data_IF_234278482144
#
_entry.id   IF_234278482144
#
_cell.length_a   1.000
_cell.length_b   1.000
_cell.length_c   1.000
_cell.angle_alpha   90.00
_cell.angle_beta   90.00
_cell.angle_gamma   90.00
#
_symmetry.space_group_name_H-M   'P 1'
#
loop_
_entity.id
_entity.type
_entity.pdbx_description
1 polymer ?
#
# COMPACT_ATOMS: atom_id res chain seq x y z
N UNK A 1 -38.71 4.32 3.60
CA UNK A 1 -37.91 5.41 3.68
C UNK A 1 -36.48 4.52 3.55
N UNK A 2 -36.29 3.79 4.09
CA UNK A 2 -34.69 3.41 3.88
C UNK A 2 -33.98 2.78 2.85
N UNK A 3 -34.67 1.93 1.71
CA UNK A 3 -34.48 1.48 0.03
C UNK A 3 -34.35 2.76 -0.50
N UNK A 4 -35.44 3.65 -0.38
CA UNK A 4 -35.05 4.79 -1.66
C UNK A 4 -33.73 5.65 -1.13
N UNK A 5 -33.16 5.83 0.11
CA UNK A 5 -32.31 6.34 0.18
C UNK A 5 -31.07 5.65 -0.49
N UNK A 6 -31.02 4.29 -0.01
CA UNK A 6 -29.99 3.32 -0.37
C UNK A 6 -29.49 3.27 -1.99
N UNK A 7 -31.01 3.24 -2.87
CA UNK A 7 -30.97 3.18 -4.16
C UNK A 7 -29.93 4.63 -4.69
N UNK A 8 -30.71 5.86 -4.19
CA UNK A 8 -30.48 7.00 -4.83
C UNK A 8 -28.33 7.13 -4.46
N UNK A 9 -28.25 6.85 -3.28
CA UNK A 9 -26.72 6.65 -2.64
C UNK A 9 -26.09 6.03 -3.74
N UNK A 10 -26.67 4.90 -3.76
CA UNK A 10 -25.49 3.75 -5.02
C UNK A 10 -25.74 4.30 -6.38
N UNK A 11 -26.55 4.56 -6.99
CA UNK A 11 -26.69 5.36 -8.37
C UNK A 11 -25.99 6.45 -8.35
N UNK A 12 -26.03 7.41 -7.33
CA UNK A 12 -24.84 8.63 -7.24
C UNK A 12 -23.33 8.88 -7.54
N UNK A 13 -23.19 7.08 -6.52
CA UNK A 13 -21.70 6.74 -6.00
C UNK A 13 -21.57 5.98 -7.80
N UNK A 14 -21.96 5.36 -8.23
CA UNK A 14 -21.77 4.56 -9.33
C UNK A 14 -21.64 5.74 -10.56
N UNK A 15 -22.29 6.58 -10.82
CA UNK A 15 -22.33 7.65 -11.49
C UNK A 15 -21.19 8.61 -11.45
N UNK A 16 -20.92 8.68 -10.20
CA UNK A 16 -19.48 10.02 -9.91
C UNK A 16 -18.48 8.59 -10.03
N UNK A 17 -18.32 7.39 -10.05
CA UNK A 17 -17.39 6.50 -10.11
C UNK A 17 -17.20 6.88 -11.36
N UNK A 18 -18.20 6.26 -12.61
CA UNK A 18 -18.14 5.72 -13.76
C UNK A 18 -17.62 7.51 -14.54
N UNK A 19 -18.04 8.41 -14.14
CA UNK A 19 -17.50 9.66 -14.29
C UNK A 19 -15.78 9.84 -14.22
N UNK A 20 -15.48 9.55 -13.09
CA UNK A 20 -14.23 9.79 -12.56
C UNK A 20 -13.29 8.90 -13.45
N UNK A 21 -13.50 7.30 -13.38
CA UNK A 21 -12.58 6.50 -14.41
C UNK A 21 -12.76 7.18 -15.72
N UNK A 22 -13.80 7.91 -16.31
CA UNK A 22 -13.71 8.13 -17.55
C UNK A 22 -12.44 9.29 -17.40
N UNK A 23 -12.88 9.97 -16.75
CA UNK A 23 -11.43 11.14 -16.58
C UNK A 23 -10.42 10.82 -16.13
N UNK A 24 -10.31 10.36 -15.50
CA UNK A 24 -8.75 8.93 -15.18
C UNK A 24 -8.16 8.77 -16.08
N UNK A 25 -9.22 8.12 -16.95
CA UNK A 25 -8.52 7.85 -18.07
C UNK A 25 -7.65 8.38 -19.16
N UNK A 26 -8.62 9.88 -19.29
CA UNK A 26 -7.74 10.54 -20.39
C UNK A 26 -5.93 11.35 -19.47
N UNK A 27 -6.48 11.76 -18.06
CA UNK A 27 -5.50 12.59 -17.44
C UNK A 27 -3.94 11.55 -17.08
N UNK A 28 -3.08 12.65 -17.97
CA UNK A 28 -1.72 12.39 -18.02
C UNK A 28 -1.00 12.18 -16.55
N UNK A 29 -1.86 12.82 -15.52
CA UNK A 29 -1.00 12.77 -14.24
C UNK A 29 -1.58 11.32 -13.33
N UNK A 30 -2.81 10.60 -14.26
CA UNK A 30 -3.06 9.42 -13.39
C UNK A 30 -2.70 8.76 -14.30
N UNK A 31 -1.64 7.59 -13.79
CA UNK A 31 -1.23 6.34 -13.78
C UNK A 31 -1.93 4.91 -13.57
N UNK A 32 -2.01 4.11 -15.05
CA UNK A 32 -2.82 2.86 -14.80
C UNK A 32 -1.69 1.71 -14.43
N UNK A 33 -1.68 1.01 -13.57
CA UNK A 33 -1.13 -0.33 -13.51
C UNK A 33 -2.00 -1.71 -13.42
N UNK A 34 -1.72 -2.57 -15.04
CA UNK A 34 -2.35 -3.31 -15.40
C UNK A 34 -1.27 -4.53 -15.37
N UNK A 35 -1.74 -5.76 -14.87
CA UNK A 35 -0.89 -6.99 -14.79
C UNK A 35 0.26 -6.63 -13.81
N UNK A 36 0.27 -6.06 -12.74
CA UNK A 36 0.72 -5.99 -11.85
C UNK A 36 0.95 -6.86 -10.51
N UNK A 37 1.42 -7.48 -9.96
CA UNK A 37 1.77 -8.12 -9.18
C UNK A 37 2.31 -7.11 -7.88
N UNK A 38 1.51 -7.28 -6.61
CA UNK A 38 1.98 -6.55 -5.72
C UNK A 38 1.97 -7.09 -4.42
N UNK A 39 2.83 -7.00 -3.46
CA UNK A 39 4.03 -7.64 -2.66
C UNK A 39 4.28 -6.99 -1.35
N UNK A 40 4.17 -7.24 -0.35
CA UNK A 40 4.39 -6.43 0.71
C UNK A 40 6.22 -6.31 0.96
N UNK A 41 6.44 -5.11 1.32
CA UNK A 41 8.18 -4.76 1.52
C UNK A 41 8.40 -5.49 2.68
N UNK A 42 9.78 -6.69 2.23
CA UNK A 42 10.06 -7.32 3.19
C UNK A 42 10.35 -6.45 4.45
N UNK A 43 9.72 -6.47 5.94
CA UNK A 43 10.26 -6.00 7.43
C UNK A 43 10.19 -4.82 6.95
N UNK A 44 8.93 -4.51 6.20
CA UNK A 44 8.33 -3.16 6.61
C UNK A 44 6.78 -3.30 7.62
N UNK A 45 6.85 -1.52 8.17
CA UNK A 45 5.58 -2.26 8.83
C UNK A 45 3.96 -2.00 8.34
N UNK A 46 3.88 -2.17 7.24
CA UNK A 46 2.94 -2.92 6.11
C UNK A 46 2.74 -4.29 6.33
N UNK A 47 4.42 -4.94 6.18
CA UNK A 47 4.83 -6.39 5.89
C UNK A 47 4.23 -6.85 7.59
N UNK A 48 4.53 -6.01 8.72
CA UNK A 48 4.32 -6.49 10.00
C UNK A 48 2.87 -6.30 10.36
N UNK A 49 1.95 -5.36 9.91
CA UNK A 49 0.61 -5.35 9.75
C UNK A 49 0.42 -6.46 9.20
N UNK A 50 0.32 -6.86 8.32
CA UNK A 50 -0.20 -8.52 7.51
C UNK A 50 0.03 -9.86 8.56
N UNK A 51 1.47 -9.53 8.73
CA UNK A 51 1.25 -10.98 10.19
C UNK A 51 1.20 -11.51 11.33
N UNK A 52 1.53 -10.09 11.81
CA UNK A 52 0.87 -9.82 13.43
C UNK A 52 -0.61 -10.50 13.62
N UNK A 53 -1.38 -10.86 13.14
CA UNK A 53 -2.68 -11.47 13.51
C UNK A 53 -2.47 -12.85 13.32
N UNK A 54 -1.22 -13.72 12.34
CA UNK A 54 -0.42 -14.95 12.72
C UNK A 54 -0.32 -15.21 13.55
N UNK A 55 0.97 -14.14 13.82
CA UNK A 55 1.95 -14.29 15.39
C UNK A 55 0.92 -14.27 16.39
N UNK A 56 -0.08 -13.31 16.46
CA UNK A 56 -0.40 -13.23 18.15
C UNK A 56 -1.23 -15.14 18.66
N UNK A 57 -1.74 -15.66 17.11
CA UNK A 57 -2.16 -17.03 17.13
C UNK A 57 -1.23 -18.12 17.66
N UNK A 58 0.11 -18.09 17.33
CA UNK A 58 1.08 -19.26 16.68
C UNK A 58 2.52 -18.70 17.45
N UNK A 59 1.80 -17.62 18.73
CA UNK A 59 2.89 -17.12 19.59
C UNK A 59 4.07 -17.78 19.81
N UNK A 60 3.76 -19.31 20.66
CA UNK A 60 3.99 -20.71 21.06
C UNK A 60 4.85 -21.42 20.05
N UNK A 61 4.55 -21.21 19.25
CA UNK A 61 5.32 -21.93 17.80
C UNK A 61 6.75 -20.82 17.27
N UNK A 62 6.18 -19.46 17.27
CA UNK A 62 7.14 -18.59 16.42
C UNK A 62 8.05 -18.20 17.62
N UNK A 63 7.66 -18.43 18.71
CA UNK A 63 8.79 -17.96 20.19
C UNK A 63 10.00 -17.71 19.83
N UNK A 64 10.68 -18.88 19.16
CA UNK A 64 11.73 -18.69 18.46
C UNK A 64 12.58 -17.68 17.80
N UNK A 65 11.45 -17.14 16.79
CA UNK A 65 11.40 -16.05 15.78
C UNK A 65 11.47 -14.68 15.91
N UNK A 66 10.54 -14.24 17.43
CA UNK A 66 9.92 -13.42 17.92
C UNK A 66 10.35 -13.19 19.18
N UNK A 67 11.28 -11.43 19.64
CA UNK A 67 11.66 -11.96 20.91
C UNK A 67 10.44 -12.35 21.77
N UNK A 68 10.47 -12.02 23.17
CA UNK A 68 9.64 -12.55 24.11
C UNK A 68 9.33 -10.89 24.39
N UNK A 69 10.16 -10.37 24.59
CA UNK A 69 9.88 -8.85 24.84
C UNK A 69 9.12 -8.37 24.40
N UNK A 70 8.59 -8.12 22.89
CA UNK A 70 7.95 -7.58 21.79
C UNK A 70 6.07 -7.80 22.46
N UNK A 71 5.58 -6.85 22.63
CA UNK A 71 4.18 -7.03 22.41
C UNK A 71 3.73 -7.09 21.08
N UNK A 72 3.64 -7.94 20.48
CA UNK A 72 2.89 -8.03 19.14
C UNK A 72 1.88 -7.17 18.79
N UNK A 73 0.59 -7.35 20.18
CA UNK A 73 -0.67 -6.45 19.89
C UNK A 73 -0.42 -5.16 19.92
N UNK A 74 0.47 -4.52 20.95
CA UNK A 74 0.67 -3.19 21.03
C UNK A 74 1.75 -2.71 19.60
N UNK A 75 2.18 -3.67 18.92
CA UNK A 75 3.21 -3.52 17.80
C UNK A 75 1.89 -2.58 16.48
N UNK A 76 0.67 -3.85 16.80
CA UNK A 76 -0.53 -3.52 15.76
C UNK A 76 -1.04 -2.66 16.06
N UNK A 77 -1.29 -1.90 17.54
CA UNK A 77 -1.94 -0.85 17.62
C UNK A 77 -0.99 0.41 17.22
N UNK A 78 0.36 0.47 17.38
CA UNK A 78 1.38 1.35 17.17
C UNK A 78 1.23 1.59 15.48
N UNK A 79 1.03 0.69 14.93
CA UNK A 79 1.39 0.59 13.20
C UNK A 79 -0.56 1.32 12.92
N UNK A 80 -1.12 0.99 13.55
CA UNK A 80 -2.35 1.65 13.20
C UNK A 80 -2.41 3.12 13.57
N UNK A 81 -1.55 3.84 14.31
CA UNK A 81 -1.47 5.76 15.19
C UNK A 81 -0.39 5.83 14.29
N UNK A 82 0.76 4.96 13.63
CA UNK A 82 1.64 6.15 12.84
C UNK A 82 1.48 5.90 11.28
N UNK A 83 0.80 4.88 10.91
CA UNK A 83 0.77 4.83 9.75
C UNK A 83 -0.97 5.00 8.57
N UNK A 84 -1.12 5.80 8.23
CA UNK A 84 -2.62 6.29 7.92
C UNK A 84 -2.70 5.04 6.16
N UNK A 85 -1.54 4.63 5.87
CA UNK A 85 -1.72 4.24 4.47
C UNK A 85 -0.72 2.85 4.69
N UNK A 86 -1.06 1.89 3.16
CA UNK A 86 0.26 0.84 3.61
C UNK A 86 0.77 0.53 2.19
N UNK A 87 1.90 0.15 2.34
CA UNK A 87 3.08 0.44 1.17
C UNK A 87 3.41 -1.25 0.21
N UNK A 88 3.09 -0.89 -0.67
CA UNK A 88 3.56 -2.37 -1.64
C UNK A 88 4.18 -2.19 -2.56
N UNK A 89 5.06 -3.14 -2.79
CA UNK A 89 5.75 -3.18 -4.25
C UNK A 89 4.97 -3.45 -5.06
N UNK A 90 4.90 -3.34 -6.36
CA UNK A 90 3.87 -3.72 -7.40
C UNK A 90 5.46 -3.87 -8.72
N UNK A 91 5.19 -5.16 -8.85
CA UNK A 91 6.48 -5.49 -10.38
C UNK A 91 5.31 -5.61 -11.67
N UNK A 92 5.43 -5.24 -12.43
CA UNK A 92 4.70 -5.93 -13.66
C UNK A 92 5.29 -7.15 -13.93
N UNK A 93 4.66 -7.80 -14.60
CA UNK A 93 4.66 -9.24 -15.13
C UNK A 93 5.68 -9.27 -16.57
N UNK A 94 5.55 -8.41 -17.03
CA UNK A 94 6.39 -8.65 -18.30
C UNK A 94 8.02 -8.06 -18.09
N UNK A 95 8.80 -9.54 -18.54
CA UNK A 95 10.16 -9.69 -18.89
C UNK A 95 11.17 -8.40 -19.69
N UNK A 96 10.57 -8.26 -20.70
CA UNK A 96 11.78 -7.45 -21.10
C UNK A 96 11.64 -6.00 -20.62
N UNK A 97 10.93 -5.55 -20.12
CA UNK A 97 10.52 -4.18 -19.60
C UNK A 97 10.60 -4.28 -17.91
N UNK A 98 11.13 -4.51 -17.56
CA UNK A 98 10.62 -5.41 -15.51
C UNK A 98 10.63 -3.83 -14.96
N UNK A 99 10.15 -3.27 -14.03
CA UNK A 99 9.05 -2.24 -13.76
C UNK A 99 8.86 -2.84 -12.53
N UNK A 100 9.51 -1.86 -11.40
CA UNK A 100 9.19 -1.92 -10.15
C UNK A 100 8.75 -0.31 -9.49
N UNK A 101 7.65 -0.62 -8.76
CA UNK A 101 7.15 0.45 -8.22
C UNK A 101 6.77 0.92 -7.11
N UNK A 102 6.07 1.48 -5.74
CA UNK A 102 6.04 1.30 -4.84
C UNK A 102 4.53 1.97 -4.69
N UNK A 103 3.43 1.17 -4.32
CA UNK A 103 1.92 1.70 -4.17
C UNK A 103 1.89 1.78 -2.69
N UNK A 104 1.00 3.01 -2.87
CA UNK A 104 0.61 3.51 -1.25
C UNK A 104 -1.04 3.43 -1.42
N UNK A 105 -1.91 2.87 -0.81
CA UNK A 105 -2.98 2.61 -0.08
C UNK A 105 -3.55 2.97 0.87
N UNK A 106 -4.51 3.73 0.94
CA UNK A 106 -5.15 4.60 2.35
C UNK A 106 -5.42 2.92 2.74
N UNK A 107 -5.17 3.16 3.98
CA UNK A 107 -6.04 2.61 5.10
C UNK A 107 -7.47 2.31 5.08
N UNK A 108 -7.98 3.35 4.81
CA UNK A 108 -9.30 3.60 5.18
C UNK A 108 -9.93 3.54 3.63
N UNK A 109 -9.72 3.68 2.97
CA UNK A 109 -9.84 3.40 1.44
C UNK A 109 -10.88 1.90 0.77
N UNK A 110 -10.20 0.80 1.33
CA UNK A 110 -11.03 -0.45 1.25
C UNK A 110 -12.44 -0.74 1.24
N UNK A 111 -13.33 -0.44 0.11
CA UNK A 111 -14.21 -0.87 0.01
C UNK A 111 -14.75 -2.23 0.83
N UNK A 112 -16.19 -2.16 0.70
CA UNK A 112 -16.55 -4.08 0.73
C UNK A 112 -16.32 -4.75 1.60
N UNK A 113 -15.86 -4.61 2.59
CA UNK A 113 -14.91 -5.20 3.95
C UNK A 113 -13.49 -5.91 3.44
N UNK A 114 -13.49 -5.55 2.52
CA UNK A 114 -12.02 -6.08 1.68
C UNK A 114 -10.41 -5.39 2.79
N UNK A 115 -9.68 -6.39 3.09
CA UNK A 115 -8.69 -6.31 3.98
C UNK A 115 -7.23 -6.40 3.25
N UNK A 116 -6.47 -5.94 3.21
CA UNK A 116 -5.14 -5.47 2.42
C UNK A 116 -4.37 -7.15 2.53
N UNK A 117 -4.67 -8.23 2.96
CA UNK A 117 -4.53 -8.94 2.73
C UNK A 117 -4.97 -9.92 1.05
N UNK A 118 -5.75 -9.76 0.98
CA UNK A 118 -7.04 -9.86 0.11
C UNK A 118 -6.53 -9.47 -1.43
N UNK A 119 -6.02 -7.83 -1.32
CA UNK A 119 -5.80 -7.44 -2.59
C UNK A 119 -4.40 -8.26 -3.15
N UNK A 120 -3.88 -8.95 -2.39
CA UNK A 120 -2.26 -10.15 -2.56
C UNK A 120 -2.44 -10.55 -3.07
N UNK A 121 -4.25 -11.09 -3.76
CA UNK A 121 -4.34 -12.52 -4.86
C UNK A 121 -5.42 -11.87 -5.43
N UNK A 122 -5.37 -10.72 -5.94
CA UNK A 122 -6.36 -10.33 -6.73
C UNK A 122 -5.72 -9.52 -8.09
N UNK A 123 -6.62 -10.07 -9.61
CA UNK A 123 -6.02 -9.33 -10.57
C UNK A 123 -6.65 -7.67 -10.63
N UNK A 124 -5.86 -7.08 -10.29
CA UNK A 124 -6.36 -5.29 -10.42
C UNK A 124 -5.76 -4.67 -10.69
N UNK A 125 -6.55 -3.93 -11.61
CA UNK A 125 -6.06 -2.73 -12.10
C UNK A 125 -6.23 -1.46 -11.36
N UNK A 126 -5.12 -0.74 -10.70
CA UNK A 126 -4.64 0.47 -10.15
C UNK A 126 -4.47 1.40 -10.98
N UNK A 127 -5.08 2.81 -10.66
CA UNK A 127 -5.03 4.10 -10.46
C UNK A 127 -4.37 5.03 -9.86
N UNK A 128 -3.09 5.53 -10.35
CA UNK A 128 -2.67 5.98 -8.90
C UNK A 128 -1.88 8.21 -9.46
N UNK A 129 -1.30 8.36 -9.03
CA UNK A 129 -1.08 9.24 -9.18
C UNK A 129 0.99 9.68 -8.12
N UNK A 130 1.68 9.71 -9.57
CA UNK A 130 3.29 10.00 -8.69
C UNK A 130 2.89 10.78 -7.79
N UNK A 131 3.34 10.25 -6.19
CA UNK A 131 4.19 11.36 -5.45
C UNK A 131 5.85 11.86 -4.75
N UNK A 132 6.55 10.89 -5.70
CA UNK A 132 7.68 11.21 -5.44
C UNK A 132 8.38 9.65 -5.75
N UNK A 133 9.81 9.35 -5.35
CA UNK A 133 10.68 8.77 -5.53
C UNK A 133 11.69 8.24 -4.03
N UNK A 134 11.85 7.70 -3.93
CA UNK A 134 12.33 6.58 -2.61
C UNK A 134 13.52 5.72 -2.71
N UNK A 135 14.03 5.08 -1.99
CA UNK A 135 14.67 3.73 -2.35
C UNK A 135 14.30 2.45 -1.30
N UNK A 136 14.25 1.51 -1.83
CA UNK A 136 13.51 -0.11 -0.78
C UNK A 136 13.81 0.22 0.84
N UNK A 137 15.42 0.52 0.62
CA UNK A 137 15.52 0.54 2.25
C UNK A 137 14.89 1.34 3.40
N UNK A 138 14.80 2.35 2.96
CA UNK A 138 13.61 3.85 3.64
C UNK A 138 12.36 2.87 4.60
N UNK A 139 12.05 1.91 3.28
CA UNK A 139 10.82 1.31 3.82
C UNK A 139 11.02 0.26 5.19
N UNK A 140 12.77 -0.23 5.44
CA UNK A 140 12.86 -1.08 6.33
C UNK A 140 12.64 -0.17 7.74
N UNK A 141 11.88 -1.80 8.74
CA UNK A 141 11.20 -1.19 10.11
C UNK A 141 12.17 -0.58 10.45
N UNK A 142 13.38 -0.87 10.70
CA UNK A 142 14.64 -0.25 11.67
C UNK A 142 14.36 1.67 11.15
N UNK A 143 14.31 1.69 10.16
CA UNK A 143 14.40 3.10 9.55
C UNK A 143 13.34 3.82 9.31
N UNK A 144 11.85 3.02 9.37
CA UNK A 144 10.84 3.52 9.57
C UNK A 144 10.25 3.83 11.34
N UNK A 145 10.86 3.33 12.21
CA UNK A 145 10.72 3.61 13.54
C UNK A 145 12.05 5.03 14.12
N UNK A 146 12.66 5.23 13.43
CA UNK A 146 13.49 6.42 13.64
C UNK A 146 13.09 7.27 13.14
N UNK A 147 11.99 7.72 11.89
CA UNK A 147 10.69 8.52 11.30
C UNK A 147 9.74 8.85 12.95
N UNK A 148 9.49 7.65 13.72
CA UNK A 148 8.62 7.38 14.64
C UNK A 148 9.20 8.36 15.65
N UNK A 149 10.58 7.86 15.94
CA UNK A 149 11.17 8.31 17.36
C UNK A 149 11.99 9.55 17.12
N UNK A 150 11.35 10.74 17.01
CA UNK A 150 12.04 11.69 16.41
C UNK A 150 13.45 12.29 16.55
N UNK A 151 14.23 11.68 17.01
CA UNK A 151 15.51 12.16 16.57
C UNK A 151 15.74 11.71 14.82
N UNK A 152 14.93 13.00 14.38
CA UNK A 152 15.04 13.29 12.76
C UNK A 152 16.41 14.03 12.94
N UNK A 153 17.42 13.80 12.35
CA UNK A 153 18.94 14.26 11.91
C UNK A 153 18.29 15.45 10.34
N UNK A 154 18.96 16.52 10.55
CA UNK A 154 18.80 17.12 9.20
C UNK A 154 19.28 16.14 7.66
N UNK A 155 20.01 15.58 8.50
CA UNK A 155 20.82 14.33 7.16
C UNK A 155 19.97 13.33 6.44
N UNK A 156 18.84 12.92 7.50
CA UNK A 156 17.90 11.95 7.35
C UNK A 156 17.21 12.55 6.46
N UNK A 157 16.64 13.94 6.81
CA UNK A 157 15.80 14.46 5.70
C UNK A 157 16.25 15.16 4.58
N UNK A 158 17.46 15.17 4.36
CA UNK A 158 18.06 16.15 3.33
C UNK A 158 19.01 14.49 2.34
N UNK A 159 18.56 13.31 3.01
CA UNK A 159 18.82 12.43 2.15
C UNK A 159 20.24 12.04 1.59
N UNK A 160 21.19 12.36 2.60
CA UNK A 160 22.40 12.12 2.23
C UNK A 160 22.65 10.60 2.14
N UNK A 161 21.87 9.76 1.55
CA UNK A 161 22.03 8.45 1.21
C UNK A 161 22.82 8.72 -0.12
N UNK A 162 23.79 8.64 -0.81
CA UNK A 162 24.61 8.26 -1.97
C UNK A 162 24.10 7.04 -2.53
N UNK A 163 22.65 6.44 -2.14
CA UNK A 163 22.47 5.79 -3.41
C UNK A 163 22.05 6.27 -4.83
N UNK A 164 23.19 5.06 -5.35
CA UNK A 164 23.09 5.45 -6.76
C UNK A 164 21.41 6.20 -7.30
N UNK A 165 21.12 7.20 -8.40
CA UNK A 165 20.33 7.46 -9.03
C UNK A 165 19.44 5.95 -9.52
N UNK A 166 20.14 5.09 -9.73
CA UNK A 166 19.64 3.75 -9.85
C UNK A 166 18.80 3.31 -9.22
N UNK A 167 18.50 3.21 -7.55
CA UNK A 167 17.96 2.60 -6.39
C UNK A 167 16.47 3.13 -6.67
N UNK A 168 16.36 4.62 -7.23
CA UNK A 168 15.49 5.04 -6.96
C UNK A 168 13.99 4.64 -7.26
N UNK A 169 13.27 4.64 -6.55
CA UNK A 169 11.58 3.88 -6.99
C UNK A 169 10.85 4.57 -7.17
N UNK A 170 9.86 4.82 -8.13
CA UNK A 170 8.06 5.21 -8.13
C UNK A 170 7.46 5.19 -6.67
N UNK A 171 6.88 6.30 -6.43
CA UNK A 171 5.41 5.99 -5.45
C UNK A 171 4.45 6.96 -5.96
N UNK A 172 3.36 5.77 -6.03
CA UNK A 172 2.00 5.88 -6.42
C UNK A 172 1.49 5.89 -5.78
N UNK A 173 0.24 6.96 -5.31
CA UNK A 173 -0.99 7.01 -4.28
C UNK A 173 -2.45 6.44 -4.83
N UNK A 174 -2.43 5.40 -4.83
CA UNK A 174 -3.31 4.79 -5.46
C UNK A 174 -4.98 5.25 -4.79
N UNK A 175 -5.95 5.71 -5.51
CA UNK A 175 -7.31 6.34 -5.00
C UNK A 175 -7.94 5.26 -5.99
N UNK A 176 -7.99 4.70 -6.70
CA UNK A 176 -8.96 3.75 -7.00
C UNK A 176 -8.26 2.44 -7.49
N UNK A 177 -8.97 1.23 -6.84
CA UNK A 177 -8.44 -0.22 -7.35
C UNK A 177 -9.81 -1.19 -8.02
N UNK A 178 -9.80 -1.76 -8.64
CA UNK A 178 -10.81 -2.40 -9.57
C UNK A 178 -10.59 -3.43 -10.29
N UNK A 179 -11.42 -4.56 -10.75
CA UNK A 179 -11.20 -5.07 -11.50
C UNK A 179 -12.02 -4.51 -12.63
N UNK A 180 -11.18 -4.73 -14.22
CA UNK A 180 -11.57 -4.39 -15.38
C UNK A 180 -12.16 -5.50 -15.92
N UNK A 181 -13.53 -5.46 -16.46
CA UNK A 181 -13.84 -6.30 -17.20
C UNK A 181 -13.42 -6.09 -18.48
N UNK A 182 -12.76 -6.86 -19.22
CA UNK A 182 -12.61 -6.66 -20.88
C UNK A 182 -13.64 -7.09 -21.55
N UNK A 183 -14.76 -6.47 -21.94
CA UNK A 183 -15.34 -6.62 -23.11
C UNK A 183 -14.61 -7.78 -24.32
N UNK A 184 -14.50 -8.42 -24.24
CA UNK A 184 -14.75 -9.28 -25.63
C UNK A 184 -15.78 -9.31 -26.22
#
# INVERSE_FOLDING_TARGET
MQYGQNIVKSTITNTILTDYIKKANTDKMVRKFRNFIIKPINNSLTYWKLYTPYTIIFKDQLSEKISPEIDIKKLDELIDNVKGYYELVAENSNIDNPEKVILRFNSKGFKNNYKLSNLLNMNLVYYGVSVGESTLKQYSVENEFKFVNKDITTEDIIGNNKAEDKDKIKIYDIFLAGVEINEE
#
